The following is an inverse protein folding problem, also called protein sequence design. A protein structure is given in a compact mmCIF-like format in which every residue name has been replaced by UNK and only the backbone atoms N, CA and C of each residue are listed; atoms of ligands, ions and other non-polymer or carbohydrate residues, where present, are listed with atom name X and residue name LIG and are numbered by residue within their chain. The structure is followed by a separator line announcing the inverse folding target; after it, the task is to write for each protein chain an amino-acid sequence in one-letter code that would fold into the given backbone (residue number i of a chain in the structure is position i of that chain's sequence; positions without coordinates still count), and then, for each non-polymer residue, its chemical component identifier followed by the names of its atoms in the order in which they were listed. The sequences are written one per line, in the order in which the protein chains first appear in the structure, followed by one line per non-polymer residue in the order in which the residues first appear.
data_IF_436104327551
#
_entry.id   IF_436104327551
#
_cell.length_a   1.000
_cell.length_b   1.000
_cell.length_c   1.000
_cell.angle_alpha   90.00
_cell.angle_beta   90.00
_cell.angle_gamma   90.00
#
_symmetry.space_group_name_H-M   'P 1'
#
loop_
_entity.id
_entity.type
_entity.pdbx_description
1 polymer ?
#
# COMPACT_ATOMS: atom_id res chain seq x y z
N UNK A 1 -6.52 5.26 -2.49
CA UNK A 1 -6.87 7.07 -3.08
C UNK A 1 -5.60 7.60 -3.54
N UNK A 2 -4.86 7.81 -2.70
CA UNK A 2 -3.49 8.57 -3.37
C UNK A 2 -2.49 8.24 -4.07
N UNK A 3 -2.79 6.75 -4.39
CA UNK A 3 -1.69 6.17 -5.49
C UNK A 3 -1.61 6.59 -6.85
N UNK A 4 -2.81 7.08 -7.52
CA UNK A 4 -3.33 7.36 -8.99
C UNK A 4 -2.14 9.11 -8.71
N UNK A 5 -2.15 9.74 -8.27
CA UNK A 5 -0.71 10.40 -8.21
C UNK A 5 0.69 10.40 -8.83
N UNK A 6 1.19 9.03 -8.18
CA UNK A 6 2.11 8.03 -8.82
C UNK A 6 2.12 7.93 -10.33
N UNK A 7 0.99 8.13 -11.04
CA UNK A 7 1.06 7.56 -12.48
C UNK A 7 0.84 9.27 -13.17
N UNK A 8 -0.23 10.05 -12.11
CA UNK A 8 -0.06 11.17 -12.89
C UNK A 8 1.08 12.16 -12.85
N UNK A 9 1.27 12.75 -11.40
CA UNK A 9 2.75 13.71 -11.39
C UNK A 9 3.96 12.78 -12.13
N UNK A 10 4.09 11.33 -12.13
CA UNK A 10 5.20 10.63 -13.32
C UNK A 10 4.99 10.98 -14.20
N UNK A 11 3.86 10.53 -15.16
CA UNK A 11 3.57 10.95 -16.54
C UNK A 11 3.95 12.31 -16.70
N UNK A 12 3.49 13.17 -15.80
CA UNK A 12 3.66 14.74 -16.28
C UNK A 12 5.08 15.32 -16.12
N UNK A 13 5.80 14.92 -15.06
CA UNK A 13 7.60 15.23 -14.77
C UNK A 13 7.81 14.31 -16.13
N UNK A 14 8.03 12.96 -16.40
CA UNK A 14 8.78 12.58 -17.49
C UNK A 14 8.19 13.60 -18.54
N UNK A 15 6.90 13.83 -19.09
CA UNK A 15 6.25 15.17 -20.27
C UNK A 15 7.02 16.29 -19.91
N UNK A 16 8.12 16.71 -18.92
CA UNK A 16 8.03 18.11 -18.59
C UNK A 16 7.44 19.22 -18.33
N UNK A 17 6.16 18.55 -18.11
CA UNK A 17 4.57 19.38 -17.55
C UNK A 17 4.71 19.60 -16.11
N UNK A 18 6.31 19.66 -15.25
CA UNK A 18 6.34 19.73 -14.22
C UNK A 18 5.30 20.68 -13.44
N UNK A 19 4.91 21.72 -13.84
CA UNK A 19 4.20 22.40 -12.93
C UNK A 19 2.65 21.52 -12.92
N UNK A 20 2.27 20.97 -13.66
CA UNK A 20 1.07 20.35 -13.04
C UNK A 20 0.85 19.43 -11.99
N UNK A 21 2.01 19.43 -11.33
CA UNK A 21 2.66 18.30 -10.39
C UNK A 21 1.75 19.02 -9.30
N UNK A 22 1.74 20.18 -8.86
CA UNK A 22 1.56 20.98 -7.73
C UNK A 22 -0.37 21.25 -8.30
N UNK A 23 -0.60 21.02 -9.32
CA UNK A 23 -2.17 21.25 -9.22
C UNK A 23 -3.07 19.45 -9.39
N UNK A 24 -2.41 18.61 -9.74
CA UNK A 24 -2.64 17.38 -9.25
C UNK A 24 -2.04 16.98 -7.42
N UNK A 25 -1.14 17.49 -6.72
CA UNK A 25 -1.21 17.27 -5.44
C UNK A 25 -2.47 18.04 -4.80
N UNK A 26 -2.58 19.63 -5.56
CA UNK A 26 -4.33 20.38 -4.41
C UNK A 26 -5.21 19.28 -4.97
N UNK A 27 -5.56 18.75 -5.63
CA UNK A 27 -6.61 17.88 -6.46
C UNK A 27 -6.69 17.38 -5.37
N UNK A 28 -5.64 16.30 -5.01
CA UNK A 28 -5.55 14.57 -4.32
C UNK A 28 -6.01 15.27 -2.52
N UNK A 29 -4.79 16.02 -2.34
CA UNK A 29 -5.51 17.26 -1.69
C UNK A 29 -6.79 17.48 -0.84
N UNK A 30 -8.01 17.66 -1.90
CA UNK A 30 -9.13 18.22 -1.91
C UNK A 30 -10.05 17.10 -1.45
N UNK A 31 -9.46 15.97 -2.63
CA UNK A 31 -10.57 14.87 -2.31
C UNK A 31 -9.99 13.84 -1.54
N UNK A 32 -8.97 13.46 -1.32
CA UNK A 32 -8.28 12.77 0.52
C UNK A 32 -9.07 13.48 1.66
N UNK A 33 -9.19 14.60 2.10
CA UNK A 33 -9.73 15.07 3.13
C UNK A 33 -11.40 15.33 3.19
N UNK A 34 -12.02 15.23 1.76
CA UNK A 34 -13.21 15.16 1.41
C UNK A 34 -13.16 13.30 1.56
N UNK A 35 -12.99 12.40 1.10
CA UNK A 35 -13.13 11.45 1.82
C UNK A 35 -12.89 11.02 3.02
N UNK A 36 -11.61 11.84 3.74
CA UNK A 36 -11.52 11.64 5.43
C UNK A 36 -13.06 11.87 6.00
N UNK A 37 -13.67 12.61 5.56
CA UNK A 37 -15.53 13.06 6.34
C UNK A 37 -15.71 12.14 5.76
N UNK A 38 -15.97 11.79 4.85
CA UNK A 38 -16.76 10.28 4.32
C UNK A 38 -16.63 9.09 5.29
N UNK A 39 -15.87 8.96 5.45
CA UNK A 39 -14.84 7.57 6.64
C UNK A 39 -15.04 7.84 7.96
N UNK A 40 -14.63 9.77 8.64
CA UNK A 40 -14.79 9.87 9.31
C UNK A 40 -16.03 9.17 10.74
N UNK A 41 -17.14 8.81 9.91
CA UNK A 41 -18.50 8.37 10.69
C UNK A 41 -17.92 6.92 10.94
N UNK A 42 -17.31 6.22 9.93
CA UNK A 42 -16.60 4.68 11.13
C UNK A 42 -15.76 4.80 11.92
N UNK A 43 -15.07 5.69 12.46
CA UNK A 43 -14.63 5.75 13.54
C UNK A 43 -14.98 6.13 14.64
N UNK A 44 -16.30 7.09 14.18
CA UNK A 44 -16.93 7.42 15.41
C UNK A 44 -17.68 6.83 15.98
N UNK A 45 -18.45 6.01 15.34
CA UNK A 45 -19.28 4.56 15.27
C UNK A 45 -18.44 3.00 15.63
N UNK A 46 -17.26 2.93 15.87
CA UNK A 46 -16.51 2.10 15.76
C UNK A 46 -16.73 1.28 17.12
N UNK A 47 -17.31 1.66 18.26
CA UNK A 47 -17.62 0.80 19.29
C UNK A 47 -18.63 0.27 18.80
N UNK A 48 -19.72 0.99 18.57
CA UNK A 48 -21.15 0.39 18.53
C UNK A 48 -21.20 -1.09 17.00
N UNK A 49 -20.51 -0.64 15.91
CA UNK A 49 -19.87 -1.03 15.00
C UNK A 49 -19.46 -2.47 15.36
N UNK A 50 -18.10 -2.36 16.28
CA UNK A 50 -17.49 -4.14 17.19
C UNK A 50 -18.28 -4.67 17.44
N UNK A 51 -19.24 -4.17 18.65
CA UNK A 51 -20.40 -4.80 19.37
C UNK A 51 -21.34 -5.47 18.34
N UNK A 52 -21.74 -4.44 17.40
CA UNK A 52 -22.74 -5.36 16.14
C UNK A 52 -21.72 -6.36 15.67
N UNK A 53 -20.57 -7.07 15.17
CA UNK A 53 -19.95 -7.96 15.10
C UNK A 53 -19.14 -8.68 15.99
N UNK A 54 -20.22 -8.79 17.36
CA UNK A 54 -20.01 -10.32 18.10
C UNK A 54 -18.71 -9.55 19.04
N UNK A 55 -17.63 -8.12 18.77
CA UNK A 55 -16.90 -8.08 19.86
C UNK A 55 -17.20 -8.25 21.16
N UNK A 56 -16.45 -8.06 22.27
CA UNK A 56 -16.95 -8.12 23.61
C UNK A 56 -16.33 -6.71 23.78
N UNK A 57 -17.42 -6.68 24.86
CA UNK A 57 -18.07 -5.02 25.12
C UNK A 57 -16.70 -4.32 25.47
N UNK A 58 -15.85 -4.60 25.76
CA UNK A 58 -14.72 -4.62 27.29
C UNK A 58 -13.47 -3.81 25.65
N UNK A 59 -13.21 -4.66 25.46
CA UNK A 59 -12.41 -4.37 24.08
C UNK A 59 -13.23 -3.44 22.97
N UNK A 60 -14.39 -3.02 22.50
CA UNK A 60 -15.03 -2.19 21.72
C UNK A 60 -15.04 -1.33 22.04
N UNK A 61 -15.02 -0.85 23.34
CA UNK A 61 -15.06 0.24 23.97
C UNK A 61 -13.23 0.93 23.89
N UNK A 62 -12.97 0.11 24.72
CA UNK A 62 -11.26 0.66 23.76
C UNK A 62 -10.88 0.93 22.79
N UNK A 63 -11.31 -0.24 21.84
CA UNK A 63 -10.85 0.45 20.35
C UNK A 63 -11.95 1.50 19.97
N UNK A 64 -12.50 1.76 19.99
CA UNK A 64 -13.86 2.89 19.85
C UNK A 64 -13.15 4.05 20.29
N UNK A 65 -12.73 4.60 21.46
CA UNK A 65 -11.97 5.21 22.28
C UNK A 65 -10.54 5.75 21.13
N UNK A 66 -9.39 4.83 21.28
CA UNK A 66 -8.94 4.88 20.63
C UNK A 66 -8.77 5.70 18.79
N UNK A 67 -10.24 4.70 17.96
CA UNK A 67 -10.20 5.02 16.94
C UNK A 67 -10.64 6.84 16.80
N UNK A 68 -11.45 7.11 18.02
CA UNK A 68 -11.97 8.73 18.07
C UNK A 68 -10.69 9.10 18.48
N UNK A 69 -9.76 9.02 19.06
CA UNK A 69 -8.36 9.30 19.41
C UNK A 69 -7.46 9.76 18.10
N UNK A 70 -7.48 8.81 17.29
CA UNK A 70 -6.40 8.99 16.41
C UNK A 70 -7.11 9.60 14.62
N UNK A 71 -8.08 10.03 15.36
CA UNK A 71 -9.15 11.44 13.83
C UNK A 71 -7.80 11.93 13.12
N UNK A 72 -7.29 12.75 14.25
CA UNK A 72 -6.32 14.06 13.50
C UNK A 72 -5.24 13.06 12.75
N UNK A 73 -4.72 12.00 12.48
CA UNK A 73 -3.98 11.27 12.09
C UNK A 73 -4.65 10.54 10.71
N UNK A 74 -5.87 10.47 10.82
CA UNK A 74 -6.41 9.80 9.73
C UNK A 74 -6.63 11.24 8.87
N UNK A 75 -6.99 12.37 9.19
CA UNK A 75 -6.59 13.69 8.19
C UNK A 75 -5.19 13.73 7.77
N UNK A 76 -3.58 13.78 8.45
CA UNK A 76 -2.57 13.89 8.53
C UNK A 76 -2.18 13.37 7.37
N UNK A 77 -2.76 11.59 7.05
CA UNK A 77 -2.61 10.69 5.69
C UNK A 77 -2.95 11.48 5.03
N UNK A 78 -4.25 12.02 4.61
CA UNK A 78 -4.94 12.44 3.49
C UNK A 78 -3.72 13.81 2.84
N UNK A 79 -2.79 14.64 3.51
CA UNK A 79 -1.87 15.32 3.42
C UNK A 79 -0.52 14.69 3.00
N UNK A 80 0.12 13.87 4.32
CA UNK A 80 0.85 12.89 3.69
C UNK A 80 1.25 12.08 2.27
N UNK A 81 0.39 11.54 2.05
CA UNK A 81 0.43 9.97 1.07
C UNK A 81 0.52 11.12 -0.34
N UNK A 82 -0.16 11.87 -0.80
CA UNK A 82 -0.32 12.73 -2.28
C UNK A 82 0.96 14.08 -2.19
N UNK A 83 2.08 14.14 -0.93
CA UNK A 83 2.72 14.95 -0.83
C UNK A 83 4.19 14.01 -1.15
N UNK A 84 3.96 12.87 -0.84
CA UNK A 84 4.71 11.73 -0.73
C UNK A 84 5.12 11.21 -2.17
N UNK A 85 3.80 11.09 -2.67
CA UNK A 85 3.53 10.43 -4.12
C UNK A 85 4.07 11.65 -5.39
N UNK A 86 4.11 13.24 -5.24
CA UNK A 86 4.59 14.13 -5.69
C UNK A 86 6.18 14.55 -5.40
N UNK A 87 6.55 14.31 -4.51
CA UNK A 87 8.26 14.12 -4.25
C UNK A 87 8.77 12.80 -4.78
N UNK A 88 7.98 11.87 -4.93
CA UNK A 88 8.29 10.32 -5.21
C UNK A 88 8.64 10.63 -6.95
N UNK A 89 7.69 11.32 -7.63
CA UNK A 89 7.40 11.35 -9.00
C UNK A 89 8.56 12.26 -9.40
N UNK A 90 9.34 13.48 -8.77
CA UNK A 90 10.44 13.94 -8.88
C UNK A 90 11.79 13.37 -9.15
N UNK A 91 11.59 11.81 -8.03
CA UNK A 91 13.09 11.74 -7.51
C UNK A 91 13.06 11.86 -6.51
N UNK A 92 12.51 12.99 -5.79
CA UNK A 92 12.98 13.55 -4.46
C UNK A 92 12.85 12.94 -3.28
N UNK A 93 13.83 11.85 -3.12
CA UNK A 93 13.69 10.49 -2.23
C UNK A 93 14.25 10.34 -0.42
N UNK A 94 15.25 11.35 -1.08
CA UNK A 94 16.75 11.36 0.09
C UNK A 94 15.95 12.39 1.30
N UNK A 95 14.92 13.69 0.77
CA UNK A 95 14.18 13.98 2.07
C UNK A 95 12.97 13.61 2.83
N UNK A 96 12.85 12.35 1.66
CA UNK A 96 11.57 11.26 2.22
C UNK A 96 12.12 10.47 3.44
N UNK A 97 12.87 10.36 3.37
CA UNK A 97 14.27 9.16 4.28
C UNK A 97 14.55 10.04 5.34
N UNK A 98 14.94 11.22 5.01
CA UNK A 98 15.27 12.18 6.37
C UNK A 98 14.23 12.57 7.11
N UNK A 99 12.75 13.02 6.62
CA UNK A 99 11.76 13.08 7.42
C UNK A 99 11.29 12.28 8.36
N UNK A 100 11.26 10.83 7.78
CA UNK A 100 10.72 9.71 7.86
C UNK A 100 11.73 9.41 9.41
N UNK A 101 13.08 9.58 9.15
CA UNK A 101 14.01 8.87 10.31
C UNK A 101 14.28 9.61 11.42
N UNK A 102 13.54 11.17 10.64
CA UNK A 102 13.63 12.17 12.31
C UNK A 102 12.14 11.89 13.04
N UNK A 103 11.38 11.65 12.17
CA UNK A 103 9.94 11.14 12.80
C UNK A 103 9.80 10.29 13.28
N UNK A 104 10.60 9.24 13.37
CA UNK A 104 10.92 7.76 13.76
C UNK A 104 11.61 8.32 15.34
N UNK A 105 12.74 9.01 15.14
CA UNK A 105 13.79 9.41 16.17
C UNK A 105 12.39 10.05 17.27
N UNK A 106 12.03 11.07 16.50
CA UNK A 106 10.77 12.17 17.73
C UNK A 106 9.76 10.86 18.16
N UNK A 107 9.20 10.26 17.07
CA UNK A 107 8.10 9.27 17.99
C UNK A 107 8.71 8.23 19.45
N UNK A 108 9.73 8.06 19.36
CA UNK A 108 10.36 7.43 20.26
C UNK A 108 10.12 8.15 21.39
N UNK A 109 10.66 9.74 21.18
CA UNK A 109 10.71 10.30 22.18
C UNK A 109 9.59 11.04 22.55
N UNK A 110 8.22 11.05 21.99
CA UNK A 110 7.23 11.56 22.74
C UNK A 110 6.52 10.41 22.69
N UNK A 111 6.52 9.25 22.52
CA UNK A 111 5.93 7.86 23.10
C UNK A 111 6.56 7.85 24.73
N UNK A 112 8.05 7.83 25.01
CA UNK A 112 8.43 7.86 26.42
C UNK A 112 8.14 8.77 27.02
N UNK A 113 7.98 9.86 26.65
CA UNK A 113 7.03 11.39 27.44
C UNK A 113 5.78 11.06 27.61
N UNK A 114 4.67 10.89 27.10
CA UNK A 114 3.42 10.69 27.09
C UNK A 114 3.03 9.40 27.67
N UNK A 115 3.69 8.35 27.27
CA UNK A 115 3.25 7.32 28.22
C UNK A 115 3.84 7.00 29.64
N UNK A 116 5.59 7.33 29.86
CA UNK A 116 6.09 6.82 30.78
C UNK A 116 6.51 8.02 31.77
N UNK A 117 6.51 9.76 31.25
CA UNK A 117 6.58 10.78 32.28
C UNK A 117 5.22 11.00 32.30
N UNK A 118 4.36 11.36 31.85
CA UNK A 118 2.86 11.71 31.67
C UNK A 118 1.87 10.82 32.27
N UNK A 119 2.49 9.69 32.01
CA UNK A 119 1.55 8.59 32.53
C UNK A 119 0.20 8.43 31.74
N UNK A 120 -0.23 8.98 30.64
CA UNK A 120 -1.73 8.96 29.30
C UNK A 120 -1.97 7.58 29.42
N UNK A 121 -1.04 6.94 29.24
CA UNK A 121 -1.24 5.16 28.61
C UNK A 121 -1.97 5.02 27.12
N UNK A 122 -3.18 4.71 26.74
CA UNK A 122 -3.24 4.02 25.44
C UNK A 122 -3.75 5.88 24.82
N UNK A 123 -4.11 6.57 25.76
CA UNK A 123 -4.31 8.06 24.80
C UNK A 123 -3.70 8.52 24.79
N UNK A 124 -1.77 8.54 25.73
CA UNK A 124 -0.63 9.23 25.19
C UNK A 124 -0.19 8.42 24.03
N UNK A 125 -0.31 7.10 23.34
CA UNK A 125 -0.08 6.98 22.39
C UNK A 125 -0.62 7.19 21.18
N UNK A 126 -1.87 7.29 21.32
CA UNK A 126 -2.80 7.71 19.98
C UNK A 126 -2.54 9.55 20.10
N UNK A 127 -2.75 10.15 21.09
CA UNK A 127 -1.54 11.45 20.95
C UNK A 127 0.08 11.35 19.88
N UNK A 128 0.81 10.60 20.53
CA UNK A 128 2.20 10.93 20.05
C UNK A 128 1.80 10.26 18.44
N UNK A 129 0.82 9.29 18.36
CA UNK A 129 0.77 8.83 16.76
C UNK A 129 0.29 10.04 15.77
N UNK A 130 -0.89 10.85 16.92
CA UNK A 130 -1.35 12.03 15.61
C UNK A 130 -0.20 13.10 15.35
N UNK A 131 0.57 13.50 16.57
CA UNK A 131 2.00 14.69 16.49
C UNK A 131 2.83 13.70 15.55
N UNK A 132 3.11 12.45 15.42
CA UNK A 132 3.62 11.57 14.35
C UNK A 132 3.75 12.41 13.17
N UNK A 133 2.79 11.71 12.86
CA UNK A 133 1.80 11.67 11.42
C UNK A 133 1.80 13.30 10.84
N UNK A 134 1.41 14.52 11.88
CA UNK A 134 0.99 15.36 11.42
C UNK A 134 2.16 16.58 11.28
N UNK A 135 3.45 16.09 12.00
CA UNK A 135 4.96 16.42 12.00
C UNK A 135 5.22 15.96 10.60
N UNK A 136 5.11 14.70 9.94
CA UNK A 136 5.53 14.28 8.72
C UNK A 136 5.20 14.76 7.50
N UNK A 137 3.60 14.99 8.10
CA UNK A 137 2.76 15.82 6.91
C UNK A 137 3.43 17.28 6.21
N UNK A 138 3.25 18.01 7.28
CA UNK A 138 4.14 19.21 7.65
C UNK A 138 5.11 19.46 7.09
N UNK A 139 6.01 18.81 7.18
CA UNK A 139 7.51 18.79 7.31
C UNK A 139 7.75 18.79 5.67
N UNK A 140 7.20 17.99 5.02
CA UNK A 140 6.85 17.43 3.62
C UNK A 140 6.01 18.90 2.66
N UNK A 141 5.14 19.23 3.57
CA UNK A 141 4.51 20.15 3.06
C UNK A 141 5.39 21.95 3.30
N UNK A 142 6.16 22.01 4.24
CA UNK A 142 7.38 23.12 4.29
C UNK A 142 8.00 22.61 3.29
N UNK A 143 8.77 21.74 3.15
CA UNK A 143 9.91 21.41 1.75
C UNK A 143 9.59 21.34 0.85
N UNK A 144 7.98 20.93 0.19
CA UNK A 144 7.77 21.33 -1.09
C UNK A 144 7.82 23.07 -1.36
N UNK A 145 6.96 23.86 -0.36
CA UNK A 145 6.33 25.28 -0.83
C UNK A 145 7.99 26.22 -0.64
N UNK A 146 9.12 25.39 0.26
CA UNK A 146 10.08 26.36 0.36
C UNK A 146 11.24 25.95 -1.08
N UNK A 147 11.21 24.45 -1.53
CA UNK A 147 11.85 24.19 -2.03
C UNK A 147 11.99 23.55 -3.69
N UNK A 148 10.68 23.50 -3.75
CA UNK A 148 10.25 22.88 -4.92
C UNK A 148 9.39 24.15 -5.92
N UNK A 149 10.34 25.22 -6.15
CA UNK A 149 9.73 26.37 -6.82
C UNK A 149 9.44 25.75 -8.17
N UNK A 150 9.60 24.82 -9.26
CA UNK A 150 9.69 24.49 -10.31
C UNK A 150 8.20 23.76 -10.40
N UNK A 151 7.80 23.15 -9.69
CA UNK A 151 6.80 22.27 -9.58
C UNK A 151 5.68 22.16 -8.97
N UNK A 152 5.94 23.55 -7.83
CA UNK A 152 4.72 24.28 -7.13
C UNK A 152 4.99 25.57 -7.23
N UNK A 153 3.73 25.97 -8.18
CA UNK A 153 3.65 27.39 -8.03
C UNK A 153 2.58 28.17 -7.27
N UNK A 154 2.48 27.48 -5.94
CA UNK A 154 1.38 27.84 -5.24
C UNK A 154 0.35 27.75 -5.47
N UNK A 155 -1.17 28.06 -4.60
CA UNK A 155 -2.88 27.22 -4.84
C UNK A 155 -3.02 27.54 -6.19
N UNK A 156 -3.37 27.06 -6.91
CA UNK A 156 -4.31 27.19 -8.27
C UNK A 156 -5.89 26.85 -8.23
N UNK A 157 -6.61 27.46 -8.56
CA UNK A 157 -7.88 27.09 -8.95
C UNK A 157 -8.50 25.90 -10.33
N UNK A 158 -7.14 25.64 -10.83
CA UNK A 158 -7.15 24.83 -11.61
C UNK A 158 -7.40 23.31 -11.16
N UNK A 159 -7.33 23.08 -9.59
CA UNK A 159 -7.22 22.58 -8.82
C UNK A 159 -8.66 22.12 -8.64
N UNK A 160 -9.50 22.63 -8.52
CA UNK A 160 -11.02 22.77 -8.73
C UNK A 160 -11.58 21.88 -9.50
N UNK A 161 -10.83 21.96 -11.07
CA UNK A 161 -11.16 21.49 -12.24
C UNK A 161 -11.34 20.25 -12.21
N UNK A 162 -12.34 19.24 -13.00
CA UNK A 162 -12.06 18.06 -13.59
C UNK A 162 -11.84 16.93 -12.23
N UNK A 163 -12.60 16.95 -10.80
CA UNK A 163 -12.30 16.75 -9.63
C UNK A 163 -13.14 15.16 -10.04
N UNK A 164 -14.18 14.95 -10.85
CA UNK A 164 -14.70 13.68 -10.61
C UNK A 164 -14.04 12.49 -11.63
N UNK A 165 -13.39 13.15 -12.84
CA UNK A 165 -12.35 11.96 -13.43
C UNK A 165 -11.18 11.54 -12.63
N UNK A 166 -11.11 12.46 -11.36
CA UNK A 166 -10.12 12.19 -11.03
C UNK A 166 -10.02 10.97 -9.74
N UNK A 167 -11.09 11.33 -9.36
CA UNK A 167 -12.27 10.22 -7.90
C UNK A 167 -12.34 9.18 -8.77
N UNK A 168 -13.01 9.16 -10.14
CA UNK A 168 -12.88 7.82 -10.54
C UNK A 168 -11.45 6.82 -10.33
N UNK A 169 -10.63 7.26 -11.04
CA UNK A 169 -9.26 7.09 -11.19
C UNK A 169 -8.80 6.29 -9.87
N UNK A 170 -8.85 7.51 -8.50
CA UNK A 170 -8.47 7.33 -7.22
C UNK A 170 -9.44 6.37 -6.65
N UNK A 171 -10.78 6.07 -6.53
CA UNK A 171 -11.25 5.19 -6.54
C UNK A 171 -10.90 3.44 -6.67
N UNK A 172 -10.36 3.59 -8.37
CA UNK A 172 -9.97 2.32 -9.11
C UNK A 172 -8.96 1.58 -8.49
N UNK A 173 -7.82 2.61 -7.86
CA UNK A 173 -6.27 2.67 -7.52
C UNK A 173 -6.92 2.26 -6.05
N UNK A 174 -7.76 2.79 -5.28
CA UNK A 174 -8.01 2.22 -3.65
C UNK A 174 -8.64 0.85 -4.00
N UNK A 175 -9.42 0.63 -4.48
CA UNK A 175 -9.99 -0.60 -4.67
C UNK A 175 -9.30 -1.74 -4.44
N UNK A 176 -8.01 -1.36 -5.96
CA UNK A 176 -7.09 -2.57 -5.86
C UNK A 176 -6.45 -2.76 -4.72
N UNK A 177 -5.96 -1.86 -4.02
CA UNK A 177 -4.97 -2.09 -2.91
C UNK A 177 -5.95 -2.42 -1.85
N UNK A 178 -7.24 -2.01 -1.43
CA UNK A 178 -7.75 -2.88 -0.52
C UNK A 178 -8.08 -4.11 -0.82
N UNK A 179 -8.45 -4.54 -1.59
CA UNK A 179 -8.56 -5.78 -2.22
C UNK A 179 -7.38 -7.03 -1.55
N UNK A 180 -5.95 -6.59 -2.10
CA UNK A 180 -4.83 -7.02 -1.72
C UNK A 180 -4.79 -7.21 -0.22
N UNK A 181 -5.10 -6.00 0.54
CA UNK A 181 -4.86 -5.68 1.85
C UNK A 181 -6.57 -6.69 2.84
N UNK A 182 -7.56 -6.60 2.03
CA UNK A 182 -8.26 -7.34 2.76
C UNK A 182 -7.99 -8.99 2.66
N UNK A 183 -7.66 -9.15 1.66
CA UNK A 183 -7.65 -10.70 1.29
C UNK A 183 -6.88 -11.31 2.46
N UNK A 184 -5.45 -10.33 2.64
CA UNK A 184 -4.70 -10.57 3.88
C UNK A 184 -5.47 -10.90 5.02
N UNK A 185 -6.13 -10.00 5.59
CA UNK A 185 -6.61 -9.73 6.85
C UNK A 185 -7.76 -10.57 6.72
N UNK A 186 -8.02 -11.16 5.79
CA UNK A 186 -9.67 -12.71 6.10
C UNK A 186 -8.44 -13.73 6.05
N UNK A 187 -7.33 -14.32 6.13
CA UNK A 187 -6.78 -15.40 6.86
C UNK A 187 -6.74 -15.46 7.99
N UNK A 188 -6.27 -13.98 8.89
CA UNK A 188 -6.61 -13.89 10.16
C UNK A 188 -7.87 -14.30 10.76
N UNK A 189 -8.81 -13.96 9.93
CA UNK A 189 -10.08 -13.93 10.53
C UNK A 189 -10.31 -15.39 10.40
N UNK A 190 -10.38 -16.31 9.23
CA UNK A 190 -10.90 -17.42 9.00
C UNK A 190 -10.42 -18.61 9.90
N UNK A 191 -8.42 -18.00 9.88
CA UNK A 191 -7.67 -19.17 11.12
C UNK A 191 -8.63 -18.47 12.36
N UNK A 192 -8.72 -17.90 12.77
CA UNK A 192 -9.70 -17.57 13.96
C UNK A 192 -10.78 -18.17 14.10
N UNK A 193 -11.33 -19.00 13.27
CA UNK A 193 -12.44 -20.27 13.73
C UNK A 193 -12.43 -21.67 13.66
N UNK A 194 -10.93 -22.18 13.27
CA UNK A 194 -10.44 -23.12 13.16
C UNK A 194 -10.45 -23.67 14.95
N UNK A 195 -10.27 -25.10 15.08
CA UNK A 195 -10.67 -25.59 17.09
C UNK A 195 -9.71 -25.39 17.39
N UNK A 196 -8.09 -24.83 16.88
CA UNK A 196 -7.49 -24.95 17.91
C UNK A 196 -6.55 -23.13 17.81
N UNK A 197 -7.67 -22.17 18.05
CA UNK A 197 -7.61 -20.69 17.14
C UNK A 197 -6.30 -20.29 17.77
N UNK A 198 -5.87 -20.54 19.11
CA UNK A 198 -4.72 -19.99 19.82
C UNK A 198 -3.57 -20.20 19.13
N UNK A 199 -3.19 -21.35 18.87
CA UNK A 199 -1.75 -22.27 18.08
C UNK A 199 -2.14 -21.57 16.54
N UNK A 200 -3.36 -21.82 15.82
CA UNK A 200 -3.34 -21.26 14.56
C UNK A 200 -3.24 -19.94 14.35
N UNK A 201 -3.82 -19.13 15.04
CA UNK A 201 -3.47 -17.61 15.06
C UNK A 201 -2.57 -16.91 15.80
N UNK A 202 -1.87 -17.48 16.71
CA UNK A 202 -0.43 -17.34 16.62
C UNK A 202 0.33 -17.64 16.05
N UNK A 203 0.59 -18.74 15.43
CA UNK A 203 1.83 -18.91 14.39
C UNK A 203 1.71 -18.47 13.52
N UNK A 204 0.68 -18.61 12.63
CA UNK A 204 0.39 -17.70 11.59
C UNK A 204 0.74 -15.76 11.95
N UNK A 205 0.40 -15.41 12.67
CA UNK A 205 0.63 -13.86 13.45
C UNK A 205 2.15 -13.66 13.33
N UNK A 206 2.79 -14.36 13.98
CA UNK A 206 4.63 -14.81 13.56
C UNK A 206 4.92 -14.82 12.57
N UNK A 207 4.28 -15.71 11.43
CA UNK A 207 4.82 -15.61 10.38
C UNK A 207 4.86 -14.51 9.67
N UNK A 208 3.53 -13.57 9.71
CA UNK A 208 3.22 -12.71 9.03
C UNK A 208 3.51 -11.80 9.46
N UNK A 209 4.25 -11.53 10.46
CA UNK A 209 4.99 -10.40 10.80
C UNK A 209 6.39 -10.57 10.54
N UNK A 210 6.93 -11.38 9.88
CA UNK A 210 8.55 -11.51 9.14
C UNK A 210 8.05 -11.38 7.96
N UNK A 211 6.67 -11.90 6.84
CA UNK A 211 6.15 -11.59 5.65
C UNK A 211 6.00 -9.94 6.01
N UNK A 212 5.63 -9.26 7.12
CA UNK A 212 5.51 -7.88 6.88
C UNK A 212 6.67 -7.02 6.88
N UNK A 213 7.85 -7.57 7.53
CA UNK A 213 9.11 -6.65 7.19
C UNK A 213 9.51 -6.69 5.83
N UNK A 214 10.01 -8.44 5.59
CA UNK A 214 10.06 -8.20 3.68
C UNK A 214 9.14 -7.20 3.02
N UNK A 215 7.22 -7.10 3.22
CA UNK A 215 6.86 -6.51 2.41
C UNK A 215 6.90 -4.61 2.73
N UNK A 216 7.70 -4.25 3.38
CA UNK A 216 7.88 -3.04 3.73
C UNK A 216 9.23 -2.57 2.58
N UNK A 217 9.80 -3.56 2.41
CA UNK A 217 11.06 -3.60 1.16
C UNK A 217 10.02 -3.69 -0.17
N UNK A 218 9.11 -4.69 -0.18
CA UNK A 218 8.56 -4.57 -1.09
C UNK A 218 7.85 -3.28 -1.55
N UNK A 219 6.96 -2.80 -0.89
CA UNK A 219 6.21 -1.26 -0.71
C UNK A 219 7.17 -0.42 -1.29
N UNK A 220 8.48 -0.15 -0.57
CA UNK A 220 9.71 0.63 -1.77
C UNK A 220 9.61 0.59 -3.38
N UNK A 221 10.05 -0.92 -3.25
CA UNK A 221 9.68 -1.20 -4.98
C UNK A 221 9.20 -0.98 -5.88
N UNK A 222 8.00 -1.16 -5.23
CA UNK A 222 6.64 -0.68 -5.69
C UNK A 222 6.70 0.46 -6.23
N UNK A 223 6.22 1.52 -5.35
CA UNK A 223 6.96 3.04 -5.48
C UNK A 223 7.73 3.11 -6.43
N UNK A 224 9.21 2.62 -6.53
CA UNK A 224 10.23 3.06 -6.97
C UNK A 224 9.97 2.86 -8.75
N UNK A 225 9.62 2.01 -8.75
CA UNK A 225 9.26 0.80 -10.04
C UNK A 225 7.62 1.66 -10.73
N UNK A 226 6.93 1.83 -10.10
CA UNK A 226 5.99 3.21 -10.43
C UNK A 226 6.49 3.99 -11.02
N UNK A 227 7.17 4.93 -9.99
CA UNK A 227 7.51 6.20 -10.65
C UNK A 227 8.52 5.94 -11.64
N UNK A 228 9.40 4.70 -11.88
CA UNK A 228 10.38 4.80 -13.13
C UNK A 228 9.69 4.47 -14.75
N UNK A 229 8.82 3.63 -14.27
CA UNK A 229 7.69 3.28 -15.58
C UNK A 229 6.96 4.54 -16.11
N UNK A 230 6.11 5.08 -14.90
CA UNK A 230 5.49 6.51 -15.40
C UNK A 230 6.07 7.44 -15.94
N UNK A 231 7.42 7.82 -15.18
CA UNK A 231 7.86 9.02 -15.59
C UNK A 231 8.97 8.83 -17.15
N UNK A 232 9.22 6.93 -17.56
CA UNK A 232 9.44 6.56 -18.71
C UNK A 232 8.63 6.82 -19.90
N UNK A 233 7.67 6.50 -19.11
CA UNK A 233 5.99 6.76 -20.76
C UNK A 233 5.80 8.12 -20.49
N UNK A 234 5.81 8.94 -19.76
CA UNK A 234 5.97 10.63 -19.86
C UNK A 234 6.67 10.88 -21.15
N UNK A 235 8.05 10.39 -20.77
CA UNK A 235 9.13 10.97 -21.55
C UNK A 235 9.03 10.55 -22.83
N UNK A 236 8.52 9.53 -23.04
CA UNK A 236 7.95 9.07 -24.60
C UNK A 236 9.28 7.45 -24.85
N UNK A 237 9.88 6.90 -23.60
CA UNK A 237 10.69 6.11 -23.24
C UNK A 237 10.52 4.68 -23.73
N UNK A 238 9.05 4.23 -24.51
CA UNK A 238 9.17 2.84 -24.40
C UNK A 238 10.20 1.54 -23.90
N UNK A 239 11.16 1.96 -24.53
CA UNK A 239 12.38 0.90 -24.38
C UNK A 239 12.59 1.07 -22.84
N UNK A 240 12.82 2.02 -22.41
CA UNK A 240 13.67 2.20 -21.04
C UNK A 240 12.46 1.69 -19.85
N UNK A 241 11.21 2.08 -20.21
CA UNK A 241 10.08 1.75 -19.40
C UNK A 241 10.03 0.23 -19.09
N UNK A 242 10.04 -0.30 -20.50
CA UNK A 242 10.18 -1.99 -20.64
C UNK A 242 11.56 -2.64 -19.82
N UNK A 243 12.66 -1.65 -19.86
CA UNK A 243 14.01 -2.35 -19.23
C UNK A 243 13.85 -2.08 -17.71
N UNK A 244 12.76 -1.35 -17.25
CA UNK A 244 13.14 -1.17 -16.00
C UNK A 244 12.35 -1.74 -15.44
N UNK A 245 11.18 -2.30 -15.87
CA UNK A 245 10.40 -3.52 -15.37
C UNK A 245 11.32 -4.68 -15.03
N UNK A 246 11.59 -5.42 -16.56
CA UNK A 246 12.70 -6.10 -16.43
C UNK A 246 13.68 -6.29 -15.36
N UNK A 247 14.72 -5.62 -15.55
CA UNK A 247 15.57 -5.59 -14.04
C UNK A 247 15.05 -5.19 -12.34
N UNK A 248 14.34 -4.47 -12.53
CA UNK A 248 13.63 -4.71 -10.89
C UNK A 248 12.88 -5.51 -10.89
N UNK A 249 12.07 -6.36 -11.89
CA UNK A 249 11.19 -7.85 -11.69
C UNK A 249 12.77 -8.50 -11.41
N UNK A 250 13.72 -8.70 -12.03
CA UNK A 250 15.22 -9.51 -11.65
C UNK A 250 15.41 -9.46 -10.81
N UNK A 251 15.57 -8.02 -10.00
CA UNK A 251 16.23 -8.20 -8.44
C UNK A 251 15.59 -8.41 -7.18
N UNK A 252 13.65 -8.13 -7.80
CA UNK A 252 12.99 -8.70 -6.62
C UNK A 252 13.15 -9.82 -6.52
N UNK A 253 13.17 -10.98 -7.74
CA UNK A 253 13.27 -12.10 -7.41
C UNK A 253 14.23 -12.61 -7.22
N UNK A 254 15.42 -12.16 -6.95
CA UNK A 254 17.19 -12.20 -6.18
C UNK A 254 16.70 -12.00 -4.87
N UNK A 255 16.29 -10.98 -4.37
CA UNK A 255 15.87 -10.73 -3.03
C UNK A 255 14.94 -12.01 -2.30
N UNK A 256 13.61 -12.20 -3.38
CA UNK A 256 12.99 -13.30 -2.88
C UNK A 256 13.34 -14.51 -2.87
N UNK A 257 14.56 -14.80 -3.38
CA UNK A 257 14.45 -16.10 -3.15
C UNK A 257 15.76 -16.27 -1.92
N UNK A 258 16.41 -15.04 -2.19
CA UNK A 258 17.28 -14.97 -1.21
C UNK A 258 16.71 -14.65 0.43
N UNK A 259 15.18 -14.29 0.54
CA UNK A 259 14.19 -14.25 1.69
C UNK A 259 13.97 -15.42 2.35
N UNK A 260 13.56 -16.58 0.90
CA UNK A 260 12.45 -17.68 0.78
C UNK A 260 13.83 -18.25 1.25
N UNK A 261 14.94 -19.09 1.09
CA UNK A 261 16.13 -19.99 1.06
C UNK A 261 16.37 -19.18 2.98
N UNK A 262 16.63 -17.92 3.58
CA UNK A 262 16.97 -17.52 4.67
C UNK A 262 15.70 -18.25 5.47
N UNK A 263 14.41 -18.18 5.37
CA UNK A 263 13.67 -18.36 6.07
C UNK A 263 12.99 -19.89 6.30
N UNK A 264 13.87 -20.96 5.26
CA UNK A 264 13.64 -22.31 5.42
C UNK A 264 15.03 -22.67 6.29
N UNK A 265 16.42 -22.54 6.01
CA UNK A 265 17.28 -22.50 6.88
C UNK A 265 16.75 -22.38 8.12
N UNK A 266 16.13 -20.81 8.79
CA UNK A 266 16.15 -20.22 10.37
C UNK A 266 14.45 -21.20 10.48
N UNK A 267 13.92 -22.27 9.60
CA UNK A 267 12.56 -22.59 10.28
C UNK A 267 12.06 -22.80 11.32
N UNK A 268 13.07 -23.69 11.99
CA UNK A 268 13.09 -23.86 13.20
C UNK A 268 13.71 -22.86 14.61
N UNK A 269 14.32 -21.81 14.40
CA UNK A 269 14.93 -21.00 14.99
C UNK A 269 14.01 -19.91 15.21
N UNK A 270 13.55 -19.38 14.39
CA UNK A 270 13.31 -17.83 13.87
C UNK A 270 12.29 -17.48 15.26
N UNK A 271 11.42 -18.44 15.54
CA UNK A 271 10.27 -18.41 16.80
C UNK A 271 10.45 -17.99 17.60
N UNK A 272 12.23 -18.32 18.00
CA UNK A 272 12.57 -17.95 19.21
C UNK A 272 12.47 -16.76 20.05
N UNK A 273 12.31 -15.80 19.21
CA UNK A 273 12.58 -14.56 18.79
C UNK A 273 10.95 -13.97 19.63
N UNK A 274 10.09 -14.37 19.16
CA UNK A 274 8.52 -14.37 19.03
C UNK A 274 7.83 -14.99 20.18
N UNK A 275 8.59 -16.09 20.70
CA UNK A 275 7.78 -17.03 21.71
C UNK A 275 8.80 -18.14 22.50
N UNK A 276 8.27 -18.46 24.07
CA UNK A 276 9.38 -19.28 24.11
C UNK A 276 8.09 -20.98 24.28
N UNK A 277 7.11 -20.73 23.91
CA UNK A 277 6.49 -21.76 23.69
C UNK A 277 6.61 -22.99 22.85
N UNK A 278 7.35 -24.19 23.03
CA UNK A 278 7.56 -25.12 22.03
C UNK A 278 6.56 -25.43 21.00
N UNK A 279 5.06 -25.74 21.50
CA UNK A 279 4.19 -26.13 20.42
C UNK A 279 3.71 -25.04 19.63
N UNK A 280 4.01 -23.32 20.17
CA UNK A 280 4.06 -22.73 18.97
C UNK A 280 5.06 -22.34 18.09
N UNK A 281 6.49 -22.90 18.80
CA UNK A 281 7.81 -23.04 17.68
C UNK A 281 7.38 -24.22 16.59
N UNK A 282 7.11 -25.18 17.10
CA UNK A 282 6.45 -26.09 16.31
C UNK A 282 5.52 -26.11 15.31
N UNK A 283 4.51 -25.62 15.17
CA UNK A 283 3.23 -24.93 15.02
C UNK A 283 4.03 -24.04 13.36
N UNK A 284 4.92 -22.97 13.81
CA UNK A 284 5.43 -21.88 13.39
C UNK A 284 6.45 -22.87 12.24
N UNK A 285 7.20 -23.64 12.74
CA UNK A 285 8.30 -24.29 11.57
C UNK A 285 7.67 -24.97 10.83
N UNK A 286 6.44 -25.67 10.80
CA UNK A 286 5.71 -26.45 9.70
C UNK A 286 4.66 -25.29 8.51
N UNK A 287 4.55 -24.32 9.21
CA UNK A 287 4.23 -23.01 8.39
C UNK A 287 5.38 -22.35 7.76
N UNK A 288 6.63 -22.47 8.15
CA UNK A 288 7.41 -21.56 7.82
C UNK A 288 7.81 -21.76 5.95
N UNK A 289 7.72 -23.61 5.73
CA UNK A 289 7.38 -23.85 4.01
C UNK A 289 6.51 -23.09 3.01
N UNK A 290 5.01 -22.41 4.09
CA UNK A 290 4.27 -21.92 2.90
C UNK A 290 4.77 -20.15 3.50
N UNK A 291 5.49 -19.79 4.64
CA UNK A 291 6.00 -18.01 4.61
C UNK A 291 6.91 -18.11 3.17
N UNK A 292 8.41 -18.95 3.44
CA UNK A 292 9.29 -19.33 2.24
C UNK A 292 8.56 -18.90 1.01
N UNK A 293 7.39 -19.60 0.81
CA UNK A 293 6.89 -19.44 -0.88
C UNK A 293 6.23 -18.24 -0.93
N UNK A 294 5.04 -17.57 0.37
CA UNK A 294 4.39 -16.38 0.37
C UNK A 294 5.88 -15.06 0.06
N UNK A 295 6.68 -15.14 0.56
CA UNK A 295 7.65 -13.99 0.24
C UNK A 295 8.44 -14.27 -0.82
N UNK A 296 8.08 -15.41 -1.37
CA UNK A 296 9.20 -15.41 -2.81
C UNK A 296 7.97 -14.59 -3.67
N UNK A 297 6.95 -15.28 -3.27
CA UNK A 297 5.35 -14.61 -4.52
C UNK A 297 5.15 -13.03 -4.06
N UNK A 298 5.47 -12.53 -2.88
CA UNK A 298 5.19 -11.52 -2.44
C UNK A 298 6.33 -10.30 -2.71
N UNK A 299 8.15 -11.06 -3.52
CA UNK A 299 8.87 -10.41 -4.17
C UNK A 299 8.56 -9.69 -5.77
N UNK A 300 7.21 -10.66 -6.15
CA UNK A 300 7.19 -10.05 -7.23
C UNK A 300 6.06 -8.88 -7.32
N UNK A 301 4.90 -9.91 -7.13
CA UNK A 301 3.43 -9.47 -7.12
C UNK A 301 3.77 -7.82 -6.73
N UNK A 302 4.14 -7.28 -5.80
CA UNK A 302 4.03 -5.74 -5.65
C UNK A 302 5.21 -4.80 -6.90
N UNK A 303 5.85 -5.44 -6.97
CA UNK A 303 6.57 -4.87 -8.23
C UNK A 303 5.73 -4.69 -9.57
N UNK A 304 4.92 -5.97 -9.93
CA UNK A 304 3.72 -5.87 -10.86
C UNK A 304 3.17 -4.74 -10.64
N UNK A 305 2.28 -5.16 -9.74
CA UNK A 305 1.16 -3.82 -9.13
C UNK A 305 1.71 -2.69 -9.01
N UNK A 306 3.41 -2.58 -9.17
CA UNK A 306 3.65 -0.99 -9.19
C UNK A 306 3.69 -0.66 -10.71
N UNK A 307 4.28 -1.59 -11.36
CA UNK A 307 4.38 -1.37 -12.60
C UNK A 307 2.71 -1.03 -13.28
N UNK A 308 1.81 -1.83 -12.98
CA UNK A 308 0.61 -1.61 -13.14
C UNK A 308 0.01 -0.30 -13.05
N UNK A 309 0.32 0.53 -11.58
CA UNK A 309 0.01 1.98 -11.36
C UNK A 309 0.55 2.76 -12.01
N UNK A 310 2.26 2.59 -12.56
CA UNK A 310 2.83 3.55 -13.26
C UNK A 310 2.19 3.47 -14.36
N UNK A 311 2.13 2.41 -15.20
CA UNK A 311 1.06 2.00 -16.59
C UNK A 311 -0.43 2.56 -16.58
N UNK A 312 -0.60 3.10 -15.73
CA UNK A 312 -2.36 3.62 -15.26
C UNK A 312 -3.23 2.40 -15.54
N UNK A 313 -3.02 1.36 -15.32
CA UNK A 313 -3.31 0.14 -15.22
C UNK A 313 -4.38 -0.42 -14.28
N UNK A 314 -4.90 0.42 -13.35
CA UNK A 314 -5.29 -0.14 -12.17
C UNK A 314 -6.73 -1.03 -11.72
N UNK A 315 -7.78 -0.22 -13.00
CA UNK A 315 -8.98 -0.53 -13.43
C UNK A 315 -8.69 -2.56 -13.21
N UNK A 316 -8.19 -2.77 -14.65
CA UNK A 316 -7.81 -4.02 -14.89
C UNK A 316 -6.87 -5.04 -13.50
N UNK A 317 -6.30 -4.49 -13.19
CA UNK A 317 -5.79 -4.93 -11.87
C UNK A 317 -6.53 -5.45 -11.02
N UNK A 318 -7.49 -4.68 -10.61
CA UNK A 318 -8.55 -4.71 -9.65
C UNK A 318 -9.69 -5.79 -9.82
N UNK A 319 -9.84 -6.01 -11.18
CA UNK A 319 -10.89 -7.23 -11.52
C UNK A 319 -10.07 -8.27 -11.47
N UNK A 320 -8.62 -8.46 -11.82
CA UNK A 320 -7.94 -9.70 -11.98
C UNK A 320 -8.08 -9.91 -10.44
N UNK A 321 -7.53 -9.16 -9.20
CA UNK A 321 -7.98 -9.26 -7.77
C UNK A 321 -8.89 -10.01 -7.49
N UNK A 322 -10.42 -9.45 -7.73
CA UNK A 322 -11.17 -9.89 -7.21
C UNK A 322 -11.47 -10.91 -8.08
N UNK A 323 -11.14 -11.45 -9.24
CA UNK A 323 -11.15 -12.86 -9.83
C UNK A 323 -10.00 -13.95 -9.06
N UNK A 324 -9.14 -13.73 -9.09
CA UNK A 324 -7.68 -14.31 -8.57
C UNK A 324 -8.21 -14.94 -6.81
N UNK A 325 -8.22 -13.50 -6.24
CA UNK A 325 -8.40 -13.76 -4.55
C UNK A 325 -9.68 -14.16 -4.07
N UNK A 326 -10.74 -13.11 -5.01
CA UNK A 326 -11.88 -13.60 -4.40
C UNK A 326 -12.78 -14.89 -4.67
N UNK A 327 -12.85 -15.06 -5.99
CA UNK A 327 -13.56 -15.80 -6.77
C UNK A 327 -12.70 -17.48 -6.88
N UNK A 328 -11.12 -17.57 -6.47
CA UNK A 328 -10.62 -18.70 -6.76
C UNK A 328 -10.17 -19.11 -5.51
N UNK A 329 -9.22 -18.17 -4.78
CA UNK A 329 -8.15 -18.04 -3.72
C UNK A 329 -9.06 -18.30 -2.20
N UNK A 330 -10.15 -17.79 -1.89
CA UNK A 330 -10.73 -17.77 -0.64
C UNK A 330 -11.63 -18.61 -0.54
N UNK A 331 -12.67 -19.39 -1.38
CA UNK A 331 -12.92 -20.29 -1.86
C UNK A 331 -11.72 -21.69 -1.90
N UNK A 332 -11.32 -21.90 -1.99
CA UNK A 332 -10.48 -22.51 -1.89
C UNK A 332 -9.34 -22.84 -0.71
N UNK A 333 -9.10 -21.51 -0.57
CA UNK A 333 -8.82 -22.00 1.09
C UNK A 333 -9.67 -22.27 2.26
N UNK A 334 -11.00 -21.96 2.07
CA UNK A 334 -12.06 -21.95 2.67
C UNK A 334 -12.21 -23.79 3.04
N UNK A 335 -12.21 -24.29 1.84
CA UNK A 335 -12.30 -26.23 1.26
C UNK A 335 -11.01 -26.29 1.98
N UNK A 336 -9.91 -26.02 1.94
CA UNK A 336 -9.06 -26.98 2.11
C UNK A 336 -9.04 -26.98 3.82
N UNK A 337 -9.10 -25.27 4.17
CA UNK A 337 -8.94 -25.42 5.76
C UNK A 337 -9.92 -25.77 6.37
N UNK A 338 -10.97 -26.09 6.30
CA UNK A 338 -12.16 -26.63 6.91
C UNK A 338 -12.95 -27.82 6.68
N UNK A 339 -12.62 -28.15 5.27
CA UNK A 339 -13.08 -29.73 4.91
C UNK A 339 -12.20 -30.89 5.01
N UNK A 340 -11.09 -30.07 4.83
CA UNK A 340 -9.29 -31.47 4.80
C UNK A 340 -9.02 -31.19 6.11
N UNK A 341 -8.01 -32.23 7.00
CA UNK A 341 -7.28 -31.90 8.02
C UNK A 341 -6.27 -30.55 8.35
N UNK A 342 -5.84 -29.94 6.87
CA UNK A 342 -5.19 -29.05 7.12
C UNK A 342 -5.09 -27.75 7.58
N UNK A 343 -6.18 -27.69 7.99
CA UNK A 343 -6.56 -26.31 8.90
C UNK A 343 -5.74 -25.23 8.72
N UNK A 344 -4.74 -24.78 9.12
CA UNK A 344 -4.51 -23.20 8.66
C UNK A 344 -3.37 -23.13 7.55
N UNK A 345 -2.74 -24.10 7.05
CA UNK A 345 -2.04 -24.69 5.78
C UNK A 345 -2.94 -24.66 4.74
N UNK A 346 -4.32 -25.04 5.10
CA UNK A 346 -4.94 -25.34 3.87
C UNK A 346 -5.75 -23.37 3.36
N UNK A 347 -5.95 -23.02 4.34
CA UNK A 347 -6.76 -21.70 4.17
C UNK A 347 -5.17 -21.06 3.87
N UNK A 348 -4.28 -21.26 4.20
CA UNK A 348 -3.29 -20.22 3.30
C UNK A 348 -2.17 -21.12 2.25
N UNK A 349 -2.48 -22.07 1.99
CA UNK A 349 -2.31 -22.45 0.62
C UNK A 349 -3.26 -22.33 -0.77
N UNK A 350 -4.33 -22.19 -0.13
CA UNK A 350 -5.58 -21.48 -0.80
C UNK A 350 -5.16 -20.13 -1.47
N UNK A 351 -4.69 -19.38 -0.43
CA UNK A 351 -4.84 -17.92 -0.73
C UNK A 351 -3.01 -17.47 -1.61
N UNK A 352 -2.29 -18.53 -1.05
CA UNK A 352 -1.10 -18.52 -1.73
C UNK A 352 -1.21 -18.80 -3.52
N UNK A 353 -2.23 -19.58 -3.36
CA UNK A 353 -2.68 -20.16 -4.96
C UNK A 353 -3.45 -19.04 -5.56
N UNK A 354 -4.10 -18.13 -5.12
CA UNK A 354 -5.16 -17.26 -5.59
C UNK A 354 -3.88 -16.04 -5.84
N UNK A 355 -2.64 -15.60 -4.87
CA UNK A 355 -1.86 -14.69 -5.26
C UNK A 355 -0.67 -15.38 -6.40
N UNK A 356 -0.54 -16.41 -6.66
CA UNK A 356 0.32 -17.00 -7.96
C UNK A 356 -0.19 -16.75 -9.10
N UNK A 357 -1.77 -16.99 -8.94
CA UNK A 357 -2.46 -16.74 -10.28
C UNK A 357 -2.07 -15.76 -10.72
N UNK A 358 -2.49 -14.50 -9.41
CA UNK A 358 -2.69 -13.15 -10.09
C UNK A 358 -1.18 -12.84 -10.61
N UNK A 359 -0.08 -13.61 -10.46
CA UNK A 359 0.99 -13.18 -10.55
C UNK A 359 1.56 -13.55 -11.75
N UNK A 360 1.21 -14.72 -11.78
CA UNK A 360 1.19 -15.02 -13.67
C UNK A 360 -0.02 -14.11 -14.39
N UNK A 361 -0.81 -14.10 -14.52
CA UNK A 361 -1.81 -13.12 -15.57
C UNK A 361 -0.97 -11.92 -15.16
N UNK A 362 -0.36 -11.17 -14.37
CA UNK A 362 0.12 -10.31 -14.54
C UNK A 362 0.95 -10.27 -15.36
N UNK A 363 2.06 -11.48 -14.60
CA UNK A 363 3.22 -11.60 -15.73
C UNK A 363 3.42 -11.82 -17.24
N UNK A 364 2.45 -12.08 -17.31
CA UNK A 364 1.89 -12.25 -19.18
C UNK A 364 1.23 -10.93 -20.20
N UNK A 365 -0.01 -9.88 -18.99
CA UNK A 365 -0.19 -9.05 -19.33
C UNK A 365 1.13 -7.94 -19.68
N UNK A 366 2.10 -8.05 -18.54
CA UNK A 366 3.07 -7.29 -18.73
C UNK A 366 4.19 -7.78 -20.02
N UNK A 367 4.55 -9.08 -20.20
CA UNK A 367 5.35 -9.45 -21.31
C UNK A 367 4.62 -9.81 -22.49
N UNK A 368 3.23 -9.42 -22.37
CA UNK A 368 2.51 -8.59 -23.85
C UNK A 368 2.25 -7.47 -23.76
N UNK A 369 2.38 -6.10 -23.10
CA UNK A 369 2.58 -5.33 -23.31
C UNK A 369 3.03 -4.54 -24.35
N UNK A 370 2.60 -3.54 -25.24
CA UNK A 370 2.85 -2.97 -26.50
C UNK A 370 3.47 -1.84 -25.67
N UNK A 371 4.91 -1.47 -25.23
CA UNK A 371 5.08 -0.57 -24.50
C UNK A 371 5.06 0.71 -25.71
N UNK A 372 4.98 0.77 -27.05
CA UNK A 372 4.61 2.28 -27.98
C UNK A 372 3.24 2.88 -27.64
N UNK A 373 2.47 1.87 -27.75
CA UNK A 373 1.10 1.92 -27.21
C UNK A 373 1.02 2.83 -26.02
N UNK A 374 1.18 2.22 -25.12
CA UNK A 374 1.49 2.48 -23.59
C UNK A 374 2.20 3.98 -23.32
N UNK A 375 3.03 4.46 -24.29
CA UNK A 375 3.44 5.81 -24.51
C UNK A 375 2.55 6.84 -25.14
N UNK A 376 1.60 6.23 -26.22
CA UNK A 376 0.53 6.64 -26.73
C UNK A 376 -0.67 7.54 -25.88
N UNK A 377 -1.08 6.34 -25.30
CA UNK A 377 -1.99 6.52 -24.07
C UNK A 377 -1.63 7.48 -23.01
N UNK A 378 -0.22 7.19 -22.71
CA UNK A 378 0.63 8.42 -21.29
C UNK A 378 -0.15 9.75 -22.02
N UNK A 379 0.79 9.98 -23.25
CA UNK A 379 0.01 11.39 -23.78
C UNK A 379 -0.68 11.67 -24.26
N UNK A 380 -2.02 11.07 -24.22
CA UNK A 380 -3.33 11.37 -24.74
C UNK A 380 -3.80 11.83 -23.13
N UNK A 381 -3.72 10.64 -22.19
CA UNK A 381 -3.88 11.13 -20.45
C UNK A 381 -3.41 12.73 -20.12
N UNK A 382 -1.87 12.43 -20.23
CA UNK A 382 -1.30 14.23 -20.60
C UNK A 382 -2.31 15.24 -21.23
N UNK A 383 -2.28 15.17 -22.34
CA UNK A 383 -3.42 16.35 -23.01
C UNK A 383 -4.93 16.37 -22.69
N UNK A 384 -5.36 15.20 -21.74
CA UNK A 384 -6.33 15.28 -21.17
C UNK A 384 -7.01 16.28 -19.99
N UNK A 385 -5.56 15.89 -18.92
CA UNK A 385 -5.22 16.38 -17.75
C UNK A 385 -4.46 17.92 -17.25
N UNK A 386 -3.99 18.40 -18.86
CA UNK A 386 -3.23 19.62 -18.61
C UNK A 386 -4.52 20.67 -19.33
N UNK A 387 -5.93 20.03 -19.22
CA UNK A 387 -6.56 21.20 -19.70
C UNK A 387 -6.61 22.05 -21.11
N UNK A 388 -5.82 20.81 -22.17
CA UNK A 388 -5.62 21.56 -23.41
C UNK A 388 -6.58 20.41 -24.32
N UNK A 389 -8.60 20.97 -24.04
CA UNK A 389 -9.33 20.47 -24.57
C UNK A 389 -9.35 21.51 -25.90
N UNK A 390 -8.94 21.38 -26.89
CA UNK A 390 -10.23 21.83 -28.47
C UNK A 390 -9.87 23.23 -28.42
N UNK A 391 -9.34 24.23 -28.06
CA UNK A 391 -9.52 25.71 -28.47
C UNK A 391 -8.56 25.84 -29.66
N UNK A 392 -7.94 25.04 -30.06
CA UNK A 392 -6.89 25.21 -30.96
C UNK A 392 -6.95 25.08 -32.47
N UNK A 393 -8.55 24.10 -32.98
CA UNK A 393 -8.58 24.04 -34.22
C UNK A 393 -9.77 24.84 -34.84
N UNK A 394 -10.06 26.28 -33.79
CA UNK A 394 -10.97 27.10 -34.37
C UNK A 394 -10.42 28.75 -34.14
N UNK A 395 -9.31 28.83 -35.20
CA UNK A 395 -9.42 30.12 -35.41
C UNK A 395 -8.62 30.01 -36.70
#
# INVERSE_FOLDING_TARGET
MGSALETLCGQAFGAGQIELLGVYLQRSWIILVASCFCIMPLYIFSTPILKLLGQRDDIAELAGKFSIQIIPQMFSLAINFPTQKFLQAQSNVAILAWVGFMALAMHIGVLFLFIKVFQWGVTGAAAAYDISAWAIALAQVVYIVGWCKDSWKGLSWLALKELWPFVKLSVASAVMICLEIWYFMTIIVLTGHLEDPVIAVGSLSICMNLNGWEGMLFIGINAAISVRVSNELGSGHPRAAKYSVFVTVAESLMIGIFCMVLIILTKDHFALLFTSSEKMQKAVSKLAYLLAVTMLLNSVQPVISGVAVGGGWQALVAYINLACYYVIGLPLGFLLGYKTSLGVQGIWMGMIFGTFLQTIILCVIVYKTNWNEEVAQASERMKKWSGISEESDIK
#
